data_IF_853969478805
#
_entry.id   IF_853969478805
#
_cell.length_a   1.000
_cell.length_b   1.000
_cell.length_c   1.000
_cell.angle_alpha   90.00
_cell.angle_beta   90.00
_cell.angle_gamma   90.00
#
_symmetry.space_group_name_H-M   'P 1'
#
loop_
_entity.id
_entity.type
_entity.pdbx_description
1 polymer ?
#
# COMPACT_ATOMS: atom_id res chain seq x y z
N UNK A 1 -44.48 -59.25 18.95
CA UNK A 1 -44.75 -57.86 17.78
C UNK A 1 -44.03 -56.50 18.48
N UNK A 2 -43.07 -56.69 19.69
CA UNK A 2 -42.66 -55.59 20.62
C UNK A 2 -41.17 -55.39 20.43
N UNK A 3 -40.25 -56.62 20.24
CA UNK A 3 -39.11 -56.42 20.15
C UNK A 3 -38.03 -55.97 18.72
N UNK A 4 -39.39 -55.61 17.66
CA UNK A 4 -39.10 -55.29 16.46
C UNK A 4 -39.02 -53.76 16.32
N UNK A 5 -39.58 -53.32 16.95
CA UNK A 5 -39.93 -51.50 17.15
C UNK A 5 -38.66 -51.07 17.70
N UNK A 6 -37.84 -51.91 19.03
CA UNK A 6 -37.24 -51.02 19.59
C UNK A 6 -35.48 -50.90 18.97
N UNK A 7 -35.37 -52.17 18.23
CA UNK A 7 -34.55 -52.07 17.20
C UNK A 7 -34.46 -50.90 16.31
N UNK A 8 -35.25 -50.98 15.70
CA UNK A 8 -35.73 -50.08 14.14
C UNK A 8 -35.53 -48.43 14.66
N UNK A 9 -35.88 -47.55 16.03
CA UNK A 9 -35.95 -46.99 16.90
C UNK A 9 -34.19 -46.61 17.30
N UNK A 10 -33.78 -47.87 17.68
CA UNK A 10 -32.14 -47.20 17.95
C UNK A 10 -31.60 -47.04 17.14
N UNK A 11 -31.49 -48.16 16.10
CA UNK A 11 -30.94 -47.90 14.39
C UNK A 11 -31.16 -46.73 13.56
N UNK A 12 -32.60 -45.77 14.02
CA UNK A 12 -32.77 -44.55 13.52
C UNK A 12 -31.72 -43.66 14.36
N UNK A 13 -31.87 -43.78 15.57
CA UNK A 13 -30.79 -42.96 16.09
C UNK A 13 -29.40 -42.67 15.67
N UNK A 14 -29.14 -44.37 16.21
CA UNK A 14 -27.61 -44.41 15.79
C UNK A 14 -27.09 -44.24 14.16
N UNK A 15 -28.16 -44.17 13.51
CA UNK A 15 -27.80 -43.26 12.01
C UNK A 15 -27.95 -41.70 11.91
N UNK A 16 -28.83 -41.38 12.98
CA UNK A 16 -28.72 -39.81 13.30
C UNK A 16 -27.65 -39.26 13.58
N UNK A 17 -27.39 -39.86 14.49
CA UNK A 17 -25.88 -39.37 15.36
C UNK A 17 -24.64 -39.34 14.29
N UNK A 18 -24.35 -40.67 13.55
CA UNK A 18 -23.50 -40.99 12.58
C UNK A 18 -23.37 -39.66 11.44
N UNK A 19 -24.16 -39.33 11.04
CA UNK A 19 -24.70 -38.47 10.23
C UNK A 19 -24.38 -37.17 10.99
N UNK A 20 -25.11 -36.61 11.77
CA UNK A 20 -24.57 -35.31 12.69
C UNK A 20 -22.90 -35.48 12.78
N UNK A 21 -22.39 -36.53 13.29
CA UNK A 21 -20.95 -36.44 13.22
C UNK A 21 -20.15 -36.08 12.03
N UNK A 22 -20.58 -36.89 10.65
CA UNK A 22 -20.02 -36.71 10.17
C UNK A 22 -20.08 -35.11 9.09
N UNK A 23 -21.45 -34.74 9.31
CA UNK A 23 -21.60 -33.13 9.64
C UNK A 23 -20.46 -32.32 10.12
N UNK A 24 -20.21 -32.66 11.42
CA UNK A 24 -19.85 -31.72 12.08
C UNK A 24 -18.24 -32.04 12.00
N UNK A 25 -17.53 -33.28 11.51
CA UNK A 25 -16.23 -33.37 11.13
C UNK A 25 -16.18 -32.56 9.66
N UNK A 26 -17.32 -32.59 8.74
CA UNK A 26 -17.17 -31.90 7.29
C UNK A 26 -16.70 -30.56 7.75
N UNK A 27 -17.75 -29.81 8.87
CA UNK A 27 -17.63 -28.20 8.71
C UNK A 27 -16.18 -27.79 9.70
N UNK A 28 -15.80 -29.11 10.51
CA UNK A 28 -14.69 -28.59 11.41
C UNK A 28 -13.14 -28.57 10.42
N UNK A 29 -13.41 -29.87 9.66
CA UNK A 29 -12.23 -30.22 7.92
C UNK A 29 -12.38 -29.22 7.25
N UNK A 30 -13.23 -28.64 6.61
CA UNK A 30 -13.60 -26.91 6.06
C UNK A 30 -13.49 -26.33 6.25
N UNK A 31 -13.36 -25.72 8.01
CA UNK A 31 -12.73 -24.91 8.56
C UNK A 31 -11.49 -24.51 8.32
N UNK A 32 -10.75 -23.70 6.96
CA UNK A 32 -9.90 -23.58 6.94
C UNK A 32 -9.70 -22.14 8.18
N UNK A 33 -8.18 -22.23 8.74
CA UNK A 33 -7.75 -21.61 9.82
C UNK A 33 -7.64 -20.18 9.27
N UNK A 34 -7.68 -19.90 7.83
CA UNK A 34 -7.65 -18.65 6.92
C UNK A 34 -8.80 -17.83 7.23
N UNK A 35 -9.61 -18.20 7.79
CA UNK A 35 -10.76 -17.59 7.84
C UNK A 35 -10.60 -16.77 9.16
N UNK A 36 -10.02 -17.28 10.25
CA UNK A 36 -10.02 -16.66 11.45
C UNK A 36 -8.59 -15.69 11.57
N UNK A 37 -8.21 -15.75 10.21
CA UNK A 37 -7.09 -14.67 10.24
C UNK A 37 -7.35 -13.76 9.81
N UNK A 38 -8.08 -13.53 8.57
CA UNK A 38 -9.06 -12.63 7.95
C UNK A 38 -9.58 -11.68 9.06
N UNK A 39 -10.45 -12.44 9.94
CA UNK A 39 -10.59 -11.38 10.98
C UNK A 39 -9.93 -10.62 11.97
N UNK A 40 -8.93 -11.19 12.76
CA UNK A 40 -7.54 -11.20 12.96
C UNK A 40 -6.97 -10.18 12.81
N UNK A 41 -7.13 -9.67 11.26
CA UNK A 41 -6.18 -8.91 10.46
C UNK A 41 -6.25 -7.44 11.11
N UNK A 42 -4.82 -6.68 11.14
CA UNK A 42 -5.46 -5.15 11.59
C UNK A 42 -5.46 -4.51 10.15
N UNK A 43 -6.86 -4.40 9.44
CA UNK A 43 -7.09 -3.92 8.42
C UNK A 43 -5.93 -2.64 7.99
N UNK A 44 -6.05 -1.26 9.21
CA UNK A 44 -5.21 -0.44 8.89
C UNK A 44 -3.56 -0.69 8.59
N UNK A 45 -2.72 -1.61 9.54
CA UNK A 45 -2.00 -1.95 9.10
C UNK A 45 -1.74 -2.20 7.55
N UNK A 46 -2.57 -3.74 7.50
CA UNK A 46 -2.60 -3.99 6.06
C UNK A 46 -2.49 -3.06 4.97
N UNK A 47 -3.68 -2.40 5.00
CA UNK A 47 -3.48 -1.07 4.45
C UNK A 47 -2.63 -0.81 3.91
N UNK A 48 -2.09 0.29 5.10
CA UNK A 48 -0.60 0.59 5.04
C UNK A 48 0.42 -0.22 4.50
N UNK A 49 0.67 -1.07 4.80
CA UNK A 49 1.34 -2.31 3.90
C UNK A 49 1.37 -1.98 2.43
N UNK A 50 -0.21 -2.23 2.05
CA UNK A 50 -0.29 -2.29 0.59
C UNK A 50 -0.17 -1.46 -0.23
N UNK A 51 -0.17 -0.19 0.72
CA UNK A 51 -0.35 1.41 -0.48
C UNK A 51 1.17 1.69 -0.33
N UNK A 52 2.51 1.05 0.81
CA UNK A 52 3.66 1.12 0.71
C UNK A 52 4.51 0.22 -0.62
N UNK A 53 3.32 -0.96 -0.75
CA UNK A 53 4.01 -2.03 -1.82
C UNK A 53 5.22 -1.15 -3.11
N UNK A 54 4.33 -0.27 -3.66
CA UNK A 54 4.79 0.30 -4.83
C UNK A 54 6.19 0.77 -4.71
N UNK A 55 6.52 1.21 -3.47
CA UNK A 55 7.71 2.26 -3.25
C UNK A 55 8.80 1.21 -2.53
N UNK A 56 8.16 0.03 -2.22
CA UNK A 56 9.06 -0.73 -1.70
C UNK A 56 11.09 -0.45 -2.51
N UNK A 57 11.09 -0.14 -3.47
CA UNK A 57 12.65 0.31 -3.80
C UNK A 57 13.03 1.72 -3.73
N UNK A 58 11.62 2.59 -3.23
CA UNK A 58 12.03 4.09 -3.13
C UNK A 58 11.50 4.49 -1.66
N UNK A 59 11.86 3.83 -0.50
CA UNK A 59 11.58 4.33 0.60
C UNK A 59 10.83 5.58 0.75
N UNK A 60 9.89 5.83 1.67
CA UNK A 60 9.68 7.45 2.25
C UNK A 60 9.09 8.31 1.21
N UNK A 61 9.55 8.14 -0.35
CA UNK A 61 8.92 9.04 -1.52
C UNK A 61 7.46 9.51 -1.35
N UNK A 62 6.89 8.48 -0.95
CA UNK A 62 5.27 8.76 -0.81
C UNK A 62 4.89 9.32 0.19
N UNK A 63 5.76 9.37 1.20
CA UNK A 63 5.00 10.82 2.07
C UNK A 63 5.65 11.91 1.42
N UNK A 64 7.10 11.79 1.77
CA UNK A 64 7.40 12.96 0.96
C UNK A 64 6.99 13.85 0.09
N UNK A 65 6.07 13.13 -1.02
CA UNK A 65 5.83 13.91 -2.37
C UNK A 65 4.28 14.17 -1.85
N UNK A 66 3.15 13.61 -0.57
CA UNK A 66 2.43 14.14 -0.13
C UNK A 66 1.78 14.70 0.62
N UNK A 67 3.51 15.05 1.23
CA UNK A 67 3.54 16.38 2.64
C UNK A 67 4.20 17.48 1.70
N UNK A 68 4.83 17.13 -0.11
CA UNK A 68 5.60 18.37 -0.42
C UNK A 68 4.21 18.90 -0.98
N UNK A 69 3.16 18.46 -1.40
CA UNK A 69 1.98 18.69 -2.59
C UNK A 69 1.25 19.46 -1.37
N UNK A 70 1.34 19.19 -0.51
CA UNK A 70 0.66 19.93 0.90
C UNK A 70 0.96 21.68 0.80
N UNK A 71 2.45 21.36 0.79
CA UNK A 71 3.02 22.96 0.86
C UNK A 71 3.10 23.65 -0.68
N UNK A 72 2.50 22.95 -2.00
CA UNK A 72 2.76 23.97 -2.83
C UNK A 72 1.22 24.21 -3.19
N UNK A 73 0.90 25.36 -3.89
CA UNK A 73 -0.11 25.88 -4.21
C UNK A 73 -0.68 24.77 -5.51
N UNK A 74 -1.67 24.61 -5.94
CA UNK A 74 -2.52 23.96 -6.92
C UNK A 74 -1.89 24.59 -8.34
N UNK A 75 -1.76 24.16 -9.09
CA UNK A 75 -0.85 24.53 -10.52
C UNK A 75 0.48 24.38 -10.85
N UNK A 76 1.31 24.05 -9.16
CA UNK A 76 2.81 24.44 -9.42
C UNK A 76 3.41 23.59 -10.14
N UNK A 77 4.51 23.92 -10.87
CA UNK A 77 5.67 22.75 -11.46
C UNK A 77 6.60 22.65 -10.84
N UNK A 78 6.94 21.75 -10.68
CA UNK A 78 7.59 20.93 -9.50
C UNK A 78 8.39 19.75 -10.65
N UNK A 79 10.24 19.74 -10.33
CA UNK A 79 10.66 18.91 -10.43
C UNK A 79 10.98 18.17 -9.36
N UNK A 80 11.58 16.64 -9.73
CA UNK A 80 12.19 15.78 -8.91
C UNK A 80 13.21 15.24 -8.77
N UNK A 81 13.73 15.57 -8.05
CA UNK A 81 15.26 14.69 -7.81
C UNK A 81 15.82 13.96 -7.08
N UNK A 82 16.00 12.66 -7.68
CA UNK A 82 15.94 11.30 -6.83
C UNK A 82 17.69 10.78 -6.70
N UNK A 83 18.26 9.98 -6.24
CA UNK A 83 19.79 10.08 -6.42
C UNK A 83 20.31 9.14 -7.45
N UNK A 84 18.85 8.19 -8.13
CA UNK A 84 19.23 7.47 -9.24
C UNK A 84 18.92 8.60 -10.78
N UNK A 85 19.84 8.47 -11.52
CA UNK A 85 19.61 9.62 -12.85
C UNK A 85 19.02 8.97 -13.79
N UNK A 86 19.33 7.42 -13.89
CA UNK A 86 18.93 6.82 -14.97
C UNK A 86 17.69 6.53 -15.23
N UNK A 87 17.30 6.52 -16.23
CA UNK A 87 15.62 6.22 -16.63
C UNK A 87 15.01 5.28 -16.03
N UNK A 88 15.55 3.69 -16.31
CA UNK A 88 15.53 2.76 -16.08
C UNK A 88 16.37 2.31 -14.82
N UNK A 89 17.32 2.83 -14.46
CA UNK A 89 17.62 3.00 -13.02
C UNK A 89 17.26 3.22 -11.64
N UNK A 90 15.61 4.02 -11.98
CA UNK A 90 14.77 4.27 -10.96
C UNK A 90 14.38 6.04 -10.97
N UNK A 91 15.09 6.48 -11.47
CA UNK A 91 14.12 8.00 -11.85
C UNK A 91 12.85 7.75 -12.52
N UNK A 92 13.16 6.82 -13.45
CA UNK A 92 11.89 7.28 -13.86
C UNK A 92 10.45 6.48 -13.57
N UNK A 93 10.49 5.15 -12.76
CA UNK A 93 10.26 5.26 -11.70
C UNK A 93 9.74 6.06 -10.55
N UNK A 94 10.40 6.85 -10.16
CA UNK A 94 10.07 7.81 -9.52
C UNK A 94 9.03 9.11 -9.83
N UNK A 95 9.42 9.65 -11.49
CA UNK A 95 8.69 10.12 -11.88
C UNK A 95 7.81 10.27 -12.24
N UNK A 96 7.03 8.90 -12.92
CA UNK A 96 5.77 8.45 -13.10
C UNK A 96 4.83 8.00 -11.96
N UNK A 97 5.59 8.37 -11.03
CA UNK A 97 4.77 7.56 -9.55
C UNK A 97 4.25 8.97 -9.12
N UNK A 98 5.25 10.14 -9.37
CA UNK A 98 4.71 11.81 -8.72
C UNK A 98 3.69 12.26 -9.36
N UNK A 99 3.30 12.57 -10.44
CA UNK A 99 2.07 12.91 -10.56
C UNK A 99 0.65 12.42 -9.78
N UNK A 100 0.70 10.89 -9.74
CA UNK A 100 -0.64 10.52 -8.71
C UNK A 100 -0.16 10.88 -7.46
N UNK A 101 0.58 11.21 -6.76
CA UNK A 101 0.42 11.49 -5.53
C UNK A 101 0.75 13.46 -5.12
N UNK A 102 0.90 13.81 -6.97
CA UNK A 102 0.63 15.37 -6.67
C UNK A 102 -0.47 15.79 -7.78
N UNK A 103 -1.91 15.12 -7.94
CA UNK A 103 -2.71 15.42 -9.21
C UNK A 103 -2.65 16.52 -9.60
N UNK A 104 -2.53 17.41 -8.33
CA UNK A 104 -3.22 19.17 -8.97
C UNK A 104 -1.75 19.78 -9.32
N UNK A 105 -0.47 18.86 -9.47
CA UNK A 105 0.88 19.72 -9.71
C UNK A 105 1.36 18.98 -11.08
N UNK A 106 2.26 20.10 -12.27
CA UNK A 106 2.64 19.99 -12.83
C UNK A 106 4.31 19.29 -12.63
N UNK A 107 4.19 18.03 -13.02
CA UNK A 107 5.73 17.34 -12.75
C UNK A 107 6.31 17.31 -13.74
N UNK A 108 7.77 17.55 -13.40
CA UNK A 108 8.47 18.03 -15.16
C UNK A 108 10.10 17.13 -14.04
N UNK A 109 10.70 16.62 -15.61
CA UNK A 109 12.06 15.87 -15.52
C UNK A 109 12.79 17.02 -15.17
N UNK A 110 14.16 16.48 -14.34
CA UNK A 110 14.65 17.16 -13.72
C UNK A 110 15.88 18.16 -15.00
N UNK A 111 16.09 17.28 -16.02
CA UNK A 111 16.33 17.93 -17.04
C UNK A 111 15.81 19.48 -17.33
N UNK A 112 14.74 19.22 -17.12
CA UNK A 112 13.47 20.37 -17.16
C UNK A 112 13.48 21.43 -15.64
N UNK A 113 14.27 21.36 -15.24
CA UNK A 113 14.34 22.16 -13.96
C UNK A 113 14.37 23.25 -13.87
N UNK A 114 14.79 24.09 -14.80
CA UNK A 114 14.66 25.22 -15.37
C UNK A 114 12.83 26.02 -15.54
N UNK A 115 12.52 24.86 -15.81
CA UNK A 115 10.83 25.03 -15.98
C UNK A 115 9.90 25.07 -14.74
N UNK A 116 10.87 24.36 -13.41
CA UNK A 116 9.97 24.18 -12.47
C UNK A 116 10.21 25.51 -11.31
N UNK A 117 8.96 25.76 -10.57
CA UNK A 117 8.97 26.38 -9.79
C UNK A 117 9.47 25.89 -8.51
N UNK A 118 9.47 24.48 -8.71
CA UNK A 118 9.74 23.90 -6.94
C UNK A 118 10.58 22.48 -7.56
N UNK A 119 11.41 22.15 -6.26
CA UNK A 119 12.35 21.06 -6.67
C UNK A 119 12.12 20.22 -5.37
N UNK A 120 11.48 19.08 -5.58
CA UNK A 120 11.39 18.10 -4.57
C UNK A 120 12.72 16.71 -4.48
N UNK A 121 13.69 17.10 -3.55
CA UNK A 121 14.22 16.22 -3.09
C UNK A 121 14.34 15.00 -2.25
N UNK A 122 14.33 13.80 -2.50
CA UNK A 122 14.97 12.68 -1.58
C UNK A 122 15.70 12.54 -1.25
N UNK A 123 16.17 11.61 -0.15
CA UNK A 123 17.31 11.82 0.10
C UNK A 123 18.43 12.80 0.04
N UNK A 124 18.05 13.81 -0.02
CA UNK A 124 19.06 15.13 -0.07
C UNK A 124 19.08 15.87 -1.56
N UNK A 125 19.31 17.03 -1.66
CA UNK A 125 19.11 17.92 -2.45
C UNK A 125 20.86 18.20 -3.34
N UNK A 126 21.01 18.47 -4.66
CA UNK A 126 22.58 18.94 -4.77
C UNK A 126 22.13 20.46 -4.85
N UNK A 127 23.10 21.50 -4.55
CA UNK A 127 23.60 22.43 -4.64
C UNK A 127 22.55 22.99 -6.21
N UNK A 128 21.72 23.78 -6.44
CA UNK A 128 20.55 23.92 -7.18
C UNK A 128 20.74 25.41 -7.14
N UNK A 129 21.56 26.05 -8.14
CA UNK A 129 21.36 27.29 -8.31
C UNK A 129 19.93 27.79 -8.52
N UNK A 130 19.69 29.29 -7.80
CA UNK A 130 18.37 29.81 -7.64
C UNK A 130 17.42 28.76 -7.03
N UNK A 131 17.71 27.90 -6.04
CA UNK A 131 16.16 27.31 -4.89
C UNK A 131 17.16 27.58 -4.10
N UNK A 132 15.93 27.86 -2.67
CA UNK A 132 16.14 27.85 -1.41
C UNK A 132 15.50 26.71 -0.79
N UNK A 133 15.71 25.89 0.20
CA UNK A 133 15.10 25.28 0.71
C UNK A 133 13.93 25.67 1.78
N UNK A 134 12.76 25.77 1.72
CA UNK A 134 11.57 25.80 1.99
C UNK A 134 11.15 24.65 3.00
N UNK A 135 11.25 23.51 3.08
CA UNK A 135 11.13 22.91 4.26
C UNK A 135 11.77 21.26 3.66
N UNK A 136 12.23 20.55 5.26
CA UNK A 136 12.82 19.29 5.16
C UNK A 136 11.86 18.69 6.31
N UNK A 137 12.28 17.17 5.50
CA UNK A 137 12.02 16.31 6.48
C UNK A 137 12.78 15.24 6.59
N UNK A 138 13.08 14.01 7.64
CA UNK A 138 13.80 12.91 7.41
C UNK A 138 13.39 12.28 5.48
N UNK A 139 12.74 12.12 5.23
CA UNK A 139 12.72 11.69 3.34
C UNK A 139 12.94 12.41 2.71
N UNK A 140 13.14 13.73 2.75
CA UNK A 140 13.89 14.57 2.24
C UNK A 140 13.48 15.78 1.90
N UNK A 141 13.67 16.86 1.45
CA UNK A 141 13.49 18.50 1.14
C UNK A 141 12.57 18.78 -0.13
N UNK A 142 12.29 20.28 0.46
CA UNK A 142 11.18 20.60 -0.62
C UNK A 142 11.99 22.27 -0.65
N UNK A 143 12.47 22.33 -1.98
CA UNK A 143 13.19 24.08 -2.22
C UNK A 143 12.18 24.19 -3.41
N UNK A 144 12.34 26.47 -3.44
CA UNK A 144 11.79 26.90 -3.96
C UNK A 144 12.36 27.65 -4.40
N UNK A 145 11.62 28.12 -5.92
CA UNK A 145 12.84 29.07 -6.76
C UNK A 145 12.60 30.86 -6.63
#
# INVERSE_FOLDING_TARGET
MRAYVYGTVFAMRLRAVITAAAFVAIAIGSFQPMYLRIFAMNGDGLRAAYTELPYRRIPGLRKLLVDASARMPSGATVALWVPFREWEGGYGYAFRRAPFLMPDKRVVPIDRVNDAQYLVCWHGCPRVIGFATIWRSPEGELMRR
#
